data_IF_611390633903
#
_entry.id   IF_611390633903
#
_cell.length_a   1.000
_cell.length_b   1.000
_cell.length_c   1.000
_cell.angle_alpha   90.00
_cell.angle_beta   90.00
_cell.angle_gamma   90.00
#
_symmetry.space_group_name_H-M   'P 1'
#
loop_
_entity.id
_entity.type
_entity.pdbx_description
1 polymer ?
#
# COMPACT_ATOMS: atom_id res chain seq x y z
N UNK A 1 -7.69 -3.50 -22.57
CA UNK A 1 -7.77 -2.51 -21.49
C UNK A 1 -6.64 -2.95 -20.38
N UNK A 2 -5.89 -2.12 -19.84
CA UNK A 2 -4.27 -2.69 -18.81
C UNK A 2 -5.60 -3.21 -17.40
N UNK A 3 -4.98 -4.64 -17.76
CA UNK A 3 -5.86 -5.03 -16.15
C UNK A 3 -4.63 -5.05 -14.99
N UNK A 4 -4.44 -4.17 -14.60
CA UNK A 4 -3.22 -3.84 -13.47
C UNK A 4 -3.85 -4.21 -12.21
N UNK A 5 -3.70 -5.38 -11.54
CA UNK A 5 -4.65 -6.43 -10.63
C UNK A 5 -4.08 -6.09 -9.33
N UNK A 6 -2.66 -5.84 -9.46
CA UNK A 6 -1.67 -5.69 -8.61
C UNK A 6 -0.14 -5.21 -8.97
N UNK A 7 0.22 -4.56 -7.93
CA UNK A 7 1.74 -3.90 -7.88
C UNK A 7 2.05 -3.43 -6.33
N UNK A 8 2.91 -3.82 -6.98
CA UNK A 8 4.24 -3.89 -5.48
C UNK A 8 5.65 -2.92 -5.79
N UNK A 9 5.56 -1.77 -4.64
CA UNK A 9 5.62 -0.37 -4.75
C UNK A 9 7.00 -1.03 -3.48
N UNK A 10 8.30 -1.01 -4.17
CA UNK A 10 9.12 -1.15 -3.42
C UNK A 10 10.12 0.18 -2.11
N UNK A 11 10.33 -0.09 -0.98
CA UNK A 11 11.28 1.03 -0.43
C UNK A 11 10.63 2.88 -0.48
N UNK A 12 9.25 2.50 0.08
CA UNK A 12 8.78 4.01 -0.01
C UNK A 12 8.79 4.38 1.37
N UNK A 13 10.06 4.43 1.96
CA UNK A 13 10.44 4.94 3.23
C UNK A 13 10.18 6.65 3.88
N UNK A 14 10.13 7.14 2.77
CA UNK A 14 10.13 9.23 2.59
C UNK A 14 8.66 9.22 1.86
N UNK A 15 7.75 8.17 1.35
CA UNK A 15 6.49 8.57 0.93
C UNK A 15 5.36 8.55 2.23
N UNK A 16 4.78 9.32 2.09
CA UNK A 16 3.60 10.16 3.05
C UNK A 16 2.32 9.38 2.69
N UNK A 17 2.00 9.89 1.69
CA UNK A 17 0.82 8.85 0.71
C UNK A 17 1.13 8.18 -0.12
N UNK A 18 -0.02 7.75 -1.23
CA UNK A 18 -0.27 7.45 -2.71
C UNK A 18 -0.08 8.84 -3.89
N UNK A 19 0.58 8.59 -5.13
CA UNK A 19 0.63 9.26 -5.76
C UNK A 19 -1.01 9.70 -6.47
N UNK A 20 -1.22 11.10 -7.00
CA UNK A 20 -2.67 11.42 -7.06
C UNK A 20 -2.78 10.68 -8.46
N UNK A 21 -3.77 10.50 -8.40
CA UNK A 21 -4.16 8.98 -9.73
C UNK A 21 -4.22 7.76 -9.58
N UNK A 22 -3.79 6.84 -8.40
CA UNK A 22 -3.78 5.98 -8.47
C UNK A 22 -5.53 4.83 -7.52
N UNK A 23 -6.19 6.08 -7.43
CA UNK A 23 -7.78 6.32 -7.56
C UNK A 23 -8.41 5.82 -9.02
N UNK A 24 -7.74 5.88 -10.07
CA UNK A 24 -7.90 5.98 -11.35
C UNK A 24 -7.82 4.19 -12.03
N UNK A 25 -7.02 3.40 -10.81
CA UNK A 25 -6.76 2.52 -11.04
C UNK A 25 -7.97 1.34 -10.77
N UNK A 26 -9.10 1.39 -11.69
CA UNK A 26 -10.46 0.44 -10.79
C UNK A 26 -10.12 -0.65 -11.30
N UNK A 27 -9.10 -1.56 -11.73
CA UNK A 27 -8.76 -2.87 -12.09
C UNK A 27 -7.94 -3.26 -10.57
N UNK A 28 -7.30 -2.38 -9.94
CA UNK A 28 -5.94 -2.72 -9.14
C UNK A 28 -7.12 -3.18 -7.86
N UNK A 29 -6.48 -4.48 -7.54
CA UNK A 29 -6.91 -5.11 -6.75
C UNK A 29 -6.19 -5.51 -5.40
N UNK A 30 -4.52 -5.72 -5.50
CA UNK A 30 -3.91 -5.48 -4.51
C UNK A 30 -2.64 -5.02 -4.83
N UNK A 31 -2.32 -4.57 -3.42
CA UNK A 31 -1.23 -3.26 -3.05
C UNK A 31 0.04 -4.07 -2.72
N UNK A 32 1.03 -4.52 -3.00
CA UNK A 32 2.02 -4.99 -1.64
C UNK A 32 3.31 -3.83 -1.85
N UNK A 33 3.43 -3.62 -0.16
CA UNK A 33 3.92 -2.36 0.14
C UNK A 33 5.20 -2.90 1.41
N UNK A 34 6.31 -3.29 0.34
CA UNK A 34 7.75 -3.41 1.22
C UNK A 34 8.19 -2.16 1.79
N UNK A 35 8.81 -2.74 3.09
CA UNK A 35 9.72 -1.48 3.60
C UNK A 35 8.98 0.19 3.42
N UNK A 36 8.07 0.17 3.84
CA UNK A 36 7.00 1.09 4.06
C UNK A 36 7.31 2.16 5.30
N UNK A 37 7.89 3.58 5.75
CA UNK A 37 7.90 4.01 6.34
C UNK A 37 6.59 4.31 7.29
N UNK A 38 7.08 4.68 8.72
CA UNK A 38 5.70 4.95 10.00
C UNK A 38 5.25 5.74 9.17
N UNK A 39 4.79 7.33 8.60
CA UNK A 39 4.50 7.97 7.99
C UNK A 39 3.30 7.41 7.20
N UNK A 40 3.72 6.90 6.19
CA UNK A 40 2.76 5.95 5.24
C UNK A 40 1.95 4.80 6.04
N UNK A 41 2.57 4.18 6.73
CA UNK A 41 1.61 3.17 7.68
C UNK A 41 0.24 4.20 8.55
N UNK A 42 0.40 5.09 9.12
CA UNK A 42 -0.35 6.25 10.10
C UNK A 42 -1.87 6.59 8.95
N UNK A 43 -1.22 6.97 7.30
CA UNK A 43 -2.10 7.66 6.67
C UNK A 43 -2.83 6.28 6.03
N UNK A 44 -2.23 5.11 5.89
CA UNK A 44 -2.85 3.62 5.47
C UNK A 44 -3.47 3.45 6.62
N UNK A 45 -3.59 3.76 7.77
CA UNK A 45 -4.45 2.59 8.61
C UNK A 45 -5.59 4.23 9.33
N UNK A 46 -5.35 5.42 8.39
CA UNK A 46 -6.16 6.34 9.15
C UNK A 46 -7.40 5.94 7.58
N UNK A 47 -8.52 6.66 8.17
CA UNK A 47 -9.82 6.95 7.80
C UNK A 47 -10.13 7.91 6.54
N UNK A 48 -9.31 8.29 6.26
CA UNK A 48 -9.67 8.99 5.28
C UNK A 48 -8.77 8.59 3.93
N UNK A 49 -8.34 7.28 3.82
CA UNK A 49 -7.86 6.65 2.45
C UNK A 49 -8.61 6.30 1.30
N UNK A 50 -9.72 7.20 1.05
CA UNK A 50 -10.33 7.40 -0.05
C UNK A 50 -9.49 7.11 -1.49
N UNK A 51 -8.51 7.45 -1.53
CA UNK A 51 -7.34 6.81 -2.30
C UNK A 51 -7.53 5.63 -2.95
N UNK A 52 -7.53 4.78 -1.82
CA UNK A 52 -7.23 3.24 -1.75
C UNK A 52 -8.54 2.23 -1.64
N UNK A 53 -9.00 3.15 -1.42
CA UNK A 53 -10.58 2.25 -1.30
C UNK A 53 -11.04 1.19 -1.79
N UNK A 54 -10.56 1.14 -3.18
CA UNK A 54 -11.36 -0.11 -4.20
C UNK A 54 -9.98 -1.17 -3.89
N UNK A 55 -8.86 -0.47 -3.36
CA UNK A 55 -7.78 -1.60 -3.29
C UNK A 55 -8.69 -2.76 -2.28
N UNK A 56 -8.99 -4.32 -2.49
CA UNK A 56 -9.77 -5.14 -1.84
C UNK A 56 -8.30 -6.07 -0.69
N UNK A 57 -6.85 -5.55 -0.99
CA UNK A 57 -6.16 -6.29 -0.44
C UNK A 57 -4.63 -5.68 -0.54
N UNK A 58 -4.41 -4.71 0.81
CA UNK A 58 -3.33 -3.94 1.25
C UNK A 58 -2.09 -5.04 1.96
N UNK A 59 -0.99 -5.48 1.26
CA UNK A 59 -0.48 -6.59 1.69
C UNK A 59 0.97 -5.30 1.94
N UNK A 60 1.41 -5.48 3.42
CA UNK A 60 2.79 -4.55 4.12
C UNK A 60 3.74 -5.65 4.85
N UNK A 61 4.81 -5.46 4.13
CA UNK A 61 5.99 -6.73 4.41
C UNK A 61 6.76 -5.44 5.24
N UNK A 62 6.88 -5.69 6.46
CA UNK A 62 7.86 -4.75 7.56
C UNK A 62 9.00 -5.79 8.03
N UNK A 63 10.14 -5.22 8.31
CA UNK A 63 11.37 -6.21 9.26
C UNK A 63 11.34 -5.45 10.48
N UNK A 64 11.11 -6.55 11.32
CA UNK A 64 10.91 -6.46 12.58
C UNK A 64 11.97 -7.09 13.43
N UNK A 65 12.67 -7.33 15.03
CA UNK A 65 13.62 -7.88 15.55
C UNK A 65 13.20 -9.12 15.22
N UNK A 66 12.28 -9.67 15.18
CA UNK A 66 11.67 -11.26 14.62
C UNK A 66 12.12 -11.75 13.63
N UNK A 67 12.07 -10.94 12.62
CA UNK A 67 12.42 -11.22 11.12
C UNK A 67 11.15 -10.46 10.14
N UNK A 68 10.93 -11.05 8.90
CA UNK A 68 9.86 -10.29 7.98
C UNK A 68 8.53 -10.79 8.51
N UNK A 69 7.79 -9.71 8.43
CA UNK A 69 6.14 -9.60 9.17
C UNK A 69 5.61 -9.37 8.13
N UNK A 70 3.97 -10.38 7.89
CA UNK A 70 3.45 -9.47 6.54
C UNK A 70 2.26 -8.54 7.28
N UNK A 71 1.74 -8.07 7.34
CA UNK A 71 0.40 -7.41 7.70
C UNK A 71 -0.60 -6.89 6.53
N UNK A 72 -2.00 -7.73 7.00
CA UNK A 72 -2.59 -7.36 5.82
C UNK A 72 -4.31 -6.34 6.29
N UNK A 73 -4.29 -5.52 5.99
CA UNK A 73 -5.29 -4.38 6.10
C UNK A 73 -5.98 -4.27 4.31
#
# INVERSE_FOLDING_TARGET
MPCLCRLRISRLWRMSRLPQGFQHLTTFQALNLPSTGDEFMEWLRNEERYEVEHILLIQVWQKTTEGWQITTL
#
